data_IF_136364520619
#
_entry.id   IF_136364520619
#
_cell.length_a   1.000
_cell.length_b   1.000
_cell.length_c   1.000
_cell.angle_alpha   90.00
_cell.angle_beta   90.00
_cell.angle_gamma   90.00
#
_symmetry.space_group_name_H-M   'P 1'
#
loop_
_entity.id
_entity.type
_entity.pdbx_description
1 polymer ?
#
# COMPACT_ATOMS: atom_id res chain seq x y z
N UNK A 1 -1.29 -8.72 -4.93
CA UNK A 1 -0.15 -8.68 -4.16
C UNK A 1 -0.31 -7.66 -3.35
N UNK A 2 -0.46 -7.43 -2.02
CA UNK A 2 -1.78 -6.66 -1.01
C UNK A 2 -1.08 -5.57 -0.32
N UNK A 3 -1.65 -4.32 -0.12
CA UNK A 3 -1.39 -3.49 1.22
C UNK A 3 -1.03 -4.74 2.25
N UNK A 4 -1.27 -5.78 2.87
CA UNK A 4 -0.83 -6.70 3.57
C UNK A 4 1.05 -6.98 3.33
N UNK A 5 1.19 -6.48 2.07
CA UNK A 5 2.65 -7.00 1.95
C UNK A 5 3.41 -5.56 2.56
N UNK A 6 2.56 -4.64 2.28
CA UNK A 6 3.21 -3.21 3.14
C UNK A 6 3.25 -3.61 4.59
N UNK A 7 2.21 -3.75 5.15
CA UNK A 7 2.00 -4.26 6.42
C UNK A 7 2.98 -4.91 7.26
N UNK A 8 3.03 -6.39 6.27
CA UNK A 8 4.42 -6.90 6.79
C UNK A 8 5.89 -6.71 6.86
N UNK A 9 6.48 -5.46 5.89
CA UNK A 9 7.06 -4.64 5.81
C UNK A 9 7.55 -3.99 7.51
N UNK A 10 6.53 -3.01 7.61
CA UNK A 10 6.41 -2.18 8.13
C UNK A 10 6.85 -2.76 9.60
N UNK A 11 6.20 -4.18 9.82
CA UNK A 11 6.46 -5.00 11.25
C UNK A 11 8.29 -5.28 10.88
N UNK A 12 8.43 -6.01 10.37
CA UNK A 12 9.86 -6.16 9.96
C UNK A 12 10.86 -5.09 9.84
N UNK A 13 10.20 -3.61 9.80
CA UNK A 13 11.06 -2.64 9.62
C UNK A 13 11.53 -2.41 10.89
N UNK A 14 10.32 -2.40 11.78
CA UNK A 14 10.22 -2.35 13.38
C UNK A 14 10.82 -3.27 13.93
N UNK A 15 10.96 -4.38 13.41
CA UNK A 15 12.19 -5.96 14.32
C UNK A 15 13.45 -5.45 14.12
N UNK A 16 14.02 -5.17 12.70
CA UNK A 16 15.24 -5.04 12.43
C UNK A 16 16.12 -3.85 13.13
N UNK A 17 14.96 -2.36 13.17
CA UNK A 17 15.57 -1.36 14.38
C UNK A 17 15.64 -1.96 15.67
N UNK A 18 14.47 -2.59 16.07
CA UNK A 18 14.88 -3.35 17.66
C UNK A 18 16.20 -3.88 17.59
N UNK A 19 16.23 -4.87 16.55
CA UNK A 19 17.44 -5.93 17.13
C UNK A 19 18.80 -4.75 16.89
N UNK A 20 18.74 -3.79 15.54
CA UNK A 20 19.99 -3.06 15.50
C UNK A 20 20.05 -1.68 16.19
N UNK A 21 19.42 -1.35 17.24
CA UNK A 21 19.14 -0.36 18.13
C UNK A 21 20.21 0.65 18.42
N UNK A 22 21.57 -0.31 18.54
CA UNK A 22 22.84 -0.11 19.44
C UNK A 22 23.38 0.85 18.79
N UNK A 23 23.24 0.87 17.10
CA UNK A 23 23.72 1.62 16.43
C UNK A 23 23.13 2.36 15.73
N UNK A 24 22.16 2.72 15.41
CA UNK A 24 21.16 3.58 15.05
C UNK A 24 21.33 4.72 15.46
N UNK A 25 20.88 5.67 14.80
CA UNK A 25 20.61 7.63 14.84
C UNK A 25 18.85 7.93 15.92
N UNK A 26 19.23 8.59 16.84
CA UNK A 26 18.14 8.64 17.63
C UNK A 26 16.89 9.08 16.77
N UNK A 27 16.76 9.20 15.43
CA UNK A 27 15.24 9.19 14.61
C UNK A 27 14.88 8.27 14.20
N UNK A 28 15.65 6.97 13.54
CA UNK A 28 15.38 5.88 13.72
C UNK A 28 14.84 4.59 14.85
N UNK A 29 15.75 5.06 15.95
CA UNK A 29 14.73 4.42 17.28
C UNK A 29 13.45 4.87 17.65
N UNK A 30 13.60 6.52 17.36
CA UNK A 30 12.03 7.07 18.14
C UNK A 30 10.93 6.85 16.67
N UNK A 31 11.49 6.62 15.85
CA UNK A 31 10.48 5.84 14.56
C UNK A 31 9.92 4.45 14.61
N UNK A 32 11.15 3.54 15.33
CA UNK A 32 10.29 2.32 15.89
C UNK A 32 9.56 2.25 17.40
N UNK A 33 9.64 2.96 17.97
CA UNK A 33 8.59 3.80 19.17
C UNK A 33 7.79 4.26 19.04
N UNK A 34 7.32 4.65 17.26
CA UNK A 34 6.30 5.51 16.79
C UNK A 34 5.29 4.22 15.75
N UNK A 35 6.31 3.37 15.62
CA UNK A 35 5.99 2.40 14.74
C UNK A 35 4.92 1.25 16.00
N UNK A 36 5.48 0.95 16.58
CA UNK A 36 5.01 0.01 18.15
C UNK A 36 3.87 0.95 18.69
N UNK A 37 3.47 2.09 18.84
CA UNK A 37 2.46 3.10 19.30
C UNK A 37 1.29 3.06 18.49
N UNK A 38 1.70 3.23 17.24
CA UNK A 38 0.57 3.04 15.97
C UNK A 38 -0.09 1.64 16.10
N UNK A 39 0.64 0.65 16.18
CA UNK A 39 0.22 -0.50 16.27
C UNK A 39 -0.91 -0.84 16.99
N UNK A 40 -0.50 -0.54 18.59
CA UNK A 40 -0.83 -0.18 19.62
C UNK A 40 -2.45 0.26 19.58
N UNK A 41 -2.05 1.08 19.19
CA UNK A 41 -3.24 2.44 19.00
C UNK A 41 -4.28 1.40 17.72
N UNK A 42 -3.72 0.64 16.66
CA UNK A 42 -4.80 0.03 15.51
C UNK A 42 -4.79 1.08 14.72
N UNK A 43 -3.74 2.36 14.49
CA UNK A 43 -3.64 3.34 13.32
C UNK A 43 -3.88 2.89 11.70
N UNK A 44 -3.90 3.45 11.13
CA UNK A 44 -4.18 3.73 10.07
C UNK A 44 -2.96 2.87 8.74
N UNK A 45 -2.87 1.95 7.87
CA UNK A 45 -1.52 1.80 7.58
C UNK A 45 -0.94 3.15 6.30
N UNK A 46 -1.69 4.32 6.09
CA UNK A 46 -1.10 5.06 5.55
C UNK A 46 -0.71 5.89 6.87
N UNK A 47 -0.82 6.16 7.95
CA UNK A 47 -0.68 6.98 8.80
C UNK A 47 1.03 6.41 9.68
N UNK A 48 1.31 4.75 9.54
CA UNK A 48 2.64 3.86 9.74
C UNK A 48 3.30 4.42 8.85
N UNK A 49 3.16 4.61 7.44
CA UNK A 49 3.80 4.95 6.46
C UNK A 49 4.13 6.51 6.58
N UNK A 50 3.40 7.06 6.24
CA UNK A 50 3.66 8.57 7.19
C UNK A 50 4.62 8.44 8.08
N UNK A 51 4.72 7.63 8.98
CA UNK A 51 5.82 7.81 10.30
C UNK A 51 6.89 7.63 9.84
N UNK A 52 6.83 6.48 8.69
CA UNK A 52 8.32 6.10 8.07
C UNK A 52 8.81 7.16 7.44
N UNK A 53 7.98 8.07 6.43
CA UNK A 53 8.61 9.08 5.85
C UNK A 53 9.17 10.66 7.02
N UNK A 54 8.22 11.05 8.21
CA UNK A 54 8.75 11.35 9.27
C UNK A 54 10.00 11.22 9.41
N UNK A 55 10.47 10.18 9.74
CA UNK A 55 11.77 10.09 10.54
C UNK A 55 12.71 9.65 9.73
N UNK A 56 12.33 9.24 8.33
CA UNK A 56 13.44 8.74 7.38
C UNK A 56 14.37 9.95 6.53
N UNK A 57 13.59 10.98 6.77
CA UNK A 57 13.68 12.65 6.34
C UNK A 57 13.03 12.56 4.99
N UNK A 58 12.30 12.06 4.35
CA UNK A 58 11.62 11.78 3.28
C UNK A 58 10.73 12.86 2.91
N UNK A 59 10.55 13.17 1.74
CA UNK A 59 9.06 14.13 1.48
C UNK A 59 7.95 13.27 1.70
N UNK A 60 6.82 13.39 2.49
CA UNK A 60 5.73 12.27 2.22
C UNK A 60 4.59 13.58 1.74
N UNK A 61 4.86 13.93 0.05
CA UNK A 61 3.51 14.01 -1.02
C UNK A 61 2.14 13.37 -1.33
N UNK A 62 1.01 13.55 -0.91
CA UNK A 62 0.00 12.83 -0.83
C UNK A 62 -0.27 13.08 -2.62
N UNK A 63 0.34 14.02 -3.23
CA UNK A 63 -0.65 13.73 -4.79
C UNK A 63 0.84 13.70 -5.67
N UNK A 64 1.78 12.84 -5.00
CA UNK A 64 3.03 12.16 -6.02
C UNK A 64 2.79 10.84 -5.70
N UNK A 65 3.50 10.21 -7.21
CA UNK A 65 3.72 8.84 -6.59
C UNK A 65 4.96 8.73 -6.43
N UNK A 66 5.19 7.53 -5.26
CA UNK A 66 4.12 6.30 -4.87
C UNK A 66 2.80 6.29 -3.83
N UNK A 67 3.03 8.10 -3.70
CA UNK A 67 2.09 8.12 -2.11
C UNK A 67 0.49 7.92 -2.66
N UNK A 68 0.45 8.90 -4.02
CA UNK A 68 -0.76 8.74 -4.38
C UNK A 68 -1.83 7.69 -4.57
N UNK A 69 -1.01 6.60 -5.54
CA UNK A 69 -1.58 5.66 -6.15
C UNK A 69 -1.64 4.60 -4.49
N UNK A 70 -0.61 4.78 -4.21
CA UNK A 70 -1.03 3.88 -2.62
C UNK A 70 -1.97 4.32 -2.05
N UNK A 71 -2.41 5.56 -1.74
CA UNK A 71 -4.14 5.81 -1.48
C UNK A 71 -5.20 5.33 -2.45
N UNK A 72 -5.09 5.35 -3.50
CA UNK A 72 -6.22 4.11 -4.32
C UNK A 72 -5.50 3.47 -4.13
N UNK A 73 -5.04 2.63 -3.80
CA UNK A 73 -4.70 0.95 -3.47
C UNK A 73 -5.05 1.05 -2.02
N UNK A 74 -5.34 1.94 -1.17
CA UNK A 74 -5.94 1.51 0.18
C UNK A 74 -7.43 1.74 -0.11
N UNK A 75 -8.25 2.72 -0.77
CA UNK A 75 -9.17 2.75 -1.12
C UNK A 75 -9.40 1.26 -1.69
N UNK A 76 -9.12 1.36 -2.52
CA UNK A 76 -9.79 -0.51 -3.33
C UNK A 76 -9.64 -1.52 -2.28
N UNK A 77 -8.80 -1.33 -1.64
CA UNK A 77 -8.41 -2.63 -0.98
C UNK A 77 -9.72 -2.51 0.29
N UNK A 78 -10.11 -1.21 1.19
CA UNK A 78 -11.25 -1.16 2.10
C UNK A 78 -12.39 -1.21 0.88
N UNK A 79 -12.70 -0.97 -0.03
CA UNK A 79 -13.76 -1.42 -0.62
C UNK A 79 -14.36 -2.64 -0.50
N UNK A 80 -12.75 -3.45 -0.87
CA UNK A 80 -13.14 -5.06 -1.23
C UNK A 80 -13.92 -5.55 0.04
N UNK A 81 -12.64 -5.17 1.15
CA UNK A 81 -13.18 -5.56 2.68
C UNK A 81 -14.26 -5.78 3.95
N UNK A 82 -15.04 -4.35 2.71
CA UNK A 82 -16.34 -3.99 3.23
C UNK A 82 -17.44 -4.02 2.58
N UNK A 83 -17.21 -5.08 1.05
CA UNK A 83 -18.18 -5.22 0.17
C UNK A 83 -18.94 -6.13 1.09
N UNK A 84 -20.04 -5.89 1.65
CA UNK A 84 -21.05 -6.83 1.88
C UNK A 84 -21.97 -7.07 0.62
N UNK A 85 -21.92 -8.54 0.89
CA UNK A 85 -22.99 -9.30 -0.10
C UNK A 85 -24.50 -8.70 0.43
N UNK A 86 -25.14 -7.72 0.57
CA UNK A 86 -26.15 -7.07 0.91
C UNK A 86 -27.38 -7.98 -0.40
N UNK A 87 -28.18 -8.55 -0.18
CA UNK A 87 -29.24 -9.15 -0.94
C UNK A 87 -30.43 -8.20 -1.44
N UNK A 88 -30.25 -6.53 -1.02
CA UNK A 88 -30.66 -5.60 -1.56
C UNK A 88 -29.97 -4.49 -3.30
N UNK A 89 -30.60 -4.90 -3.93
CA UNK A 89 -29.88 -4.56 -5.23
C UNK A 89 -29.69 -3.06 -5.36
N UNK A 90 -29.03 -2.06 -4.35
CA UNK A 90 -28.87 -0.91 -4.18
C UNK A 90 -27.52 -0.59 -3.63
N UNK A 91 -26.84 -1.34 -3.28
CA UNK A 91 -25.31 -1.40 -2.94
C UNK A 91 -24.72 -0.69 -4.11
N UNK A 92 -24.60 0.54 -3.50
CA UNK A 92 -23.68 1.49 -4.47
C UNK A 92 -21.97 1.37 -4.84
N UNK A 93 -21.96 0.73 -5.79
CA UNK A 93 -20.85 0.34 -6.62
C UNK A 93 -20.04 1.76 -6.27
N UNK A 94 -18.68 1.20 -5.94
CA UNK A 94 -17.87 2.03 -5.41
C UNK A 94 -17.45 3.24 -7.26
N UNK A 95 -18.79 4.11 -7.87
CA UNK A 95 -18.71 4.74 -9.24
C UNK A 95 -17.19 5.15 -9.26
N UNK A 96 -16.85 6.43 -7.91
CA UNK A 96 -15.74 7.08 -7.51
C UNK A 96 -14.70 6.38 -7.68
N UNK A 97 -14.23 5.60 -7.05
CA UNK A 97 -13.25 4.55 -6.97
C UNK A 97 -12.71 4.39 -8.19
N UNK A 98 -13.75 3.47 -8.83
CA UNK A 98 -13.62 2.62 -10.58
C UNK A 98 -13.21 4.08 -11.37
N UNK A 99 -14.12 5.15 -11.38
CA UNK A 99 -13.86 6.35 -11.92
C UNK A 99 -12.37 6.97 -11.48
N UNK A 100 -11.88 7.01 -10.70
CA UNK A 100 -10.77 7.39 -10.53
C UNK A 100 -9.49 6.22 -11.41
N UNK A 101 -9.69 5.21 -11.17
CA UNK A 101 -8.59 3.86 -11.70
C UNK A 101 -8.48 4.29 -13.15
N UNK A 102 -10.16 4.43 -13.81
CA UNK A 102 -10.52 4.70 -15.24
C UNK A 102 -9.50 5.83 -15.63
N UNK A 103 -9.42 7.03 -15.08
CA UNK A 103 -8.97 8.24 -15.18
C UNK A 103 -7.37 7.74 -15.09
N UNK A 104 -6.30 7.00 -14.35
CA UNK A 104 -5.25 6.45 -14.50
C UNK A 104 -5.13 5.87 -15.23
N UNK A 105 -5.72 5.21 -16.48
CA UNK A 105 -5.75 3.80 -17.47
C UNK A 105 -4.92 2.59 -16.30
N UNK A 106 -5.42 2.80 -14.98
CA UNK A 106 -5.50 1.43 -14.26
C UNK A 106 -6.32 0.11 -14.87
N UNK A 107 -7.55 0.28 -15.26
CA UNK A 107 -9.13 0.00 -15.67
C UNK A 107 -8.70 -0.67 -17.47
N UNK A 108 -8.53 -0.94 -17.98
CA UNK A 108 -8.32 -1.33 -19.50
C UNK A 108 -9.14 -1.79 -19.93
N UNK A 109 -10.16 -1.42 -20.71
CA UNK A 109 -11.30 -2.55 -20.86
C UNK A 109 -12.33 -2.25 -20.25
N UNK A 110 -13.52 -2.11 -20.47
CA UNK A 110 -15.06 -2.12 -20.43
C UNK A 110 -15.61 -0.88 -20.71
N UNK A 111 -16.15 -0.65 -21.46
CA UNK A 111 -16.96 1.05 -21.62
C UNK A 111 -18.14 0.85 -20.81
N UNK A 112 -18.77 2.25 -20.23
CA UNK A 112 -19.71 2.61 -19.63
C UNK A 112 -21.20 1.54 -19.61
N UNK A 113 -21.04 0.85 -20.90
CA UNK A 113 -21.90 0.06 -21.53
C UNK A 113 -22.34 -1.24 -20.61
N UNK A 114 -21.29 -1.72 -19.60
CA UNK A 114 -21.64 -2.76 -19.01
C UNK A 114 -22.16 -2.47 -17.55
N UNK A 115 -21.79 -1.05 -17.29
CA UNK A 115 -22.84 -0.70 -15.80
C UNK A 115 -23.33 -0.86 -15.93
N UNK A 116 -24.91 -0.70 -16.73
CA UNK A 116 -26.11 -1.40 -16.65
C UNK A 116 -26.61 -2.48 -16.38
N UNK A 117 -25.77 -3.61 -16.60
CA UNK A 117 -26.38 -4.89 -16.12
C UNK A 117 -26.12 -5.15 -15.21
N UNK A 118 -27.71 -5.85 -14.64
CA UNK A 118 -27.78 -6.88 -13.13
C UNK A 118 -26.90 -7.29 -12.87
N UNK A 119 -26.60 -8.19 -13.57
CA UNK A 119 -25.57 -9.76 -13.26
C UNK A 119 -23.97 -8.81 -13.52
N UNK A 120 -23.63 -7.82 -13.78
CA UNK A 120 -21.84 -7.16 -13.39
C UNK A 120 -21.59 -6.25 -12.95
N UNK A 121 -21.28 -7.21 -11.84
CA UNK A 121 -20.19 -6.60 -10.78
C UNK A 121 -18.90 -5.98 -10.63
N UNK A 122 -18.97 -5.02 -10.28
CA UNK A 122 -17.58 -3.78 -10.18
C UNK A 122 -16.21 -4.82 -10.11
N UNK A 123 -16.54 -5.99 -9.18
CA UNK A 123 -15.35 -6.68 -9.05
C UNK A 123 -14.32 -7.29 -10.31
N UNK A 124 -15.82 -7.90 -11.18
CA UNK A 124 -14.91 -7.94 -12.47
C UNK A 124 -14.18 -7.06 -12.98
N UNK A 125 -14.61 -5.95 -12.75
CA UNK A 125 -13.43 -4.67 -13.41
C UNK A 125 -11.93 -4.82 -12.86
N UNK A 126 -12.33 -4.72 -11.69
CA UNK A 126 -10.51 -4.56 -11.01
C UNK A 126 -10.37 -5.92 -10.86
N UNK A 127 -11.04 -7.00 -10.85
CA UNK A 127 -9.78 -8.57 -11.61
C UNK A 127 -9.06 -9.01 -12.88
N UNK A 128 -8.14 -7.91 -12.59
CA UNK A 128 -7.80 -7.34 -14.46
C UNK A 128 -5.94 -7.64 -14.13
N UNK A 129 -5.94 -8.55 -15.14
CA UNK A 129 -4.19 -8.47 -14.90
C UNK A 129 -3.17 -7.00 -14.63
N UNK A 130 -3.91 -5.93 -15.25
CA UNK A 130 -3.48 -4.57 -15.39
C UNK A 130 -3.74 -4.12 -13.86
N UNK A 131 -4.88 -4.18 -13.42
CA UNK A 131 -4.80 -3.62 -11.94
C UNK A 131 -4.26 -4.41 -10.63
N UNK A 132 -4.03 -5.95 -11.25
CA UNK A 132 -2.90 -6.64 -10.06
C UNK A 132 -1.76 -6.31 -10.57
N UNK A 133 -1.06 -5.72 -11.42
CA UNK A 133 0.57 -5.30 -12.00
C UNK A 133 0.73 -4.04 -11.49
N UNK A 134 -0.53 -3.09 -11.35
CA UNK A 134 -0.38 -1.42 -10.78
C UNK A 134 -0.38 -2.17 -8.91
N UNK A 135 -1.41 -2.68 -8.94
CA UNK A 135 -0.89 -2.56 -6.93
C UNK A 135 0.28 -2.99 -6.31
N UNK A 136 0.72 -4.37 -7.64
CA UNK A 136 2.48 -4.78 -7.33
C UNK A 136 3.50 -3.59 -7.34
N UNK A 137 3.49 -2.79 -8.78
CA UNK A 137 4.58 -1.93 -8.41
C UNK A 137 4.16 -0.43 -7.88
N UNK A 138 3.01 -0.65 -7.35
CA UNK A 138 2.13 0.57 -6.41
C UNK A 138 3.19 -0.02 -4.93
N UNK A 139 2.79 -1.45 -4.56
CA UNK A 139 3.55 -1.81 -3.27
C UNK A 139 5.42 -1.93 -3.00
N UNK A 140 5.95 -2.09 -4.40
CA UNK A 140 7.37 -1.98 -4.52
C UNK A 140 7.67 -1.03 -4.58
N UNK A 141 7.01 0.33 -5.36
CA UNK A 141 7.50 1.82 -5.43
C UNK A 141 7.59 2.07 -3.83
N UNK A 142 6.79 2.02 -3.13
CA UNK A 142 6.61 2.88 -1.47
C UNK A 142 7.72 1.85 -1.04
N UNK A 143 7.89 0.51 -0.85
CA UNK A 143 8.59 -0.23 0.04
C UNK A 143 10.26 0.23 -0.36
N UNK A 144 10.32 0.19 -1.71
CA UNK A 144 11.62 0.79 -2.21
C UNK A 144 11.81 2.40 -2.17
N UNK A 145 10.80 3.05 -2.23
CA UNK A 145 11.32 4.69 -1.71
C UNK A 145 10.73 4.72 -0.12
N UNK A 146 10.75 3.69 1.07
CA UNK A 146 10.85 3.97 2.41
C UNK A 146 12.25 3.63 2.66
N UNK A 147 12.42 2.66 1.80
CA UNK A 147 13.59 1.62 1.81
C UNK A 147 15.27 2.77 1.77
N UNK A 148 15.04 2.90 0.51
CA UNK A 148 16.09 4.50 -0.05
C UNK A 148 16.43 5.40 1.30
N UNK A 149 15.59 6.20 2.20
CA UNK A 149 15.96 7.16 3.09
C UNK A 149 15.99 6.93 4.29
N UNK A 150 16.58 5.43 4.70
CA UNK A 150 16.50 4.47 5.94
C UNK A 150 18.50 4.77 5.88
N UNK A 151 18.57 4.53 7.27
CA UNK A 151 20.28 3.97 7.53
C UNK A 151 20.25 2.91 6.72
N UNK A 152 21.58 2.77 5.92
CA UNK A 152 22.25 1.60 5.32
C UNK A 152 22.42 0.85 6.31
N UNK A 153 22.57 0.68 7.38
CA UNK A 153 22.83 -0.80 7.87
C UNK A 153 21.45 -1.55 7.75
N UNK A 154 20.41 -0.66 7.66
CA UNK A 154 18.79 -1.31 7.81
C UNK A 154 18.40 -1.76 6.51
N UNK A 155 18.90 -0.64 5.51
CA UNK A 155 18.33 -0.73 4.65
C UNK A 155 19.28 -2.18 3.49
N UNK A 156 20.61 -2.32 4.18
CA UNK A 156 21.00 -3.79 3.37
C UNK A 156 20.32 -4.91 4.27
N UNK A 157 20.18 -5.16 5.29
CA UNK A 157 18.96 -5.95 5.82
C UNK A 157 17.52 -6.34 5.65
N UNK A 158 17.25 -5.15 4.63
CA UNK A 158 15.64 -5.44 4.19
C UNK A 158 16.00 -5.49 2.36
N UNK A 159 16.67 -4.86 2.04
CA UNK A 159 16.99 -5.24 0.98
C UNK A 159 17.42 -6.53 0.09
N UNK A 160 18.64 -7.40 1.23
CA UNK A 160 18.82 -8.61 1.20
C UNK A 160 17.60 -9.56 0.79
N UNK A 161 16.62 -9.30 1.98
CA UNK A 161 15.53 -9.82 1.97
C UNK A 161 14.60 -10.05 0.38
N UNK A 162 14.44 -8.60 -0.04
CA UNK A 162 13.70 -8.31 -1.25
C UNK A 162 14.64 -8.61 -2.81
N UNK A 163 15.85 -8.90 -2.67
CA UNK A 163 16.41 -9.40 -3.49
C UNK A 163 15.98 -10.74 -4.09
N UNK A 164 16.13 -11.77 -3.09
CA UNK A 164 15.95 -12.85 -3.14
C UNK A 164 14.33 -13.60 -3.46
N UNK A 165 13.38 -12.68 -3.74
CA UNK A 165 11.94 -12.57 -4.48
C UNK A 165 11.72 -11.99 -5.45
N UNK A 166 12.14 -11.62 -6.21
CA UNK A 166 12.60 -10.49 -7.62
C UNK A 166 13.11 -11.29 -8.82
N UNK A 167 14.27 -12.41 -8.41
CA UNK A 167 14.75 -13.41 -9.27
C UNK A 167 13.64 -14.98 -9.15
N UNK A 168 12.45 -14.46 -8.43
CA UNK A 168 11.74 -16.07 -8.83
C UNK A 168 10.61 -15.94 -8.82
N UNK A 169 9.99 -14.61 -9.19
CA UNK A 169 8.24 -14.19 -9.87
C UNK A 169 8.67 -13.68 -11.28
#
# INVERSE_FOLDING_TARGET
MSVTSIEAYLNELSDVIAIESAQLNERTIILHEKLLAAERNRESLERKVKLVYEYSGANYDPSRIPIQDFGLLIELRNSLTHYKTHNNHTDHQPIKLLGKLRSKRILLGRGNEFLSSPAYSWFHEICTKETASWALKTCLAIITSMSSNLEPSIENILTGCLALEVENA
#
